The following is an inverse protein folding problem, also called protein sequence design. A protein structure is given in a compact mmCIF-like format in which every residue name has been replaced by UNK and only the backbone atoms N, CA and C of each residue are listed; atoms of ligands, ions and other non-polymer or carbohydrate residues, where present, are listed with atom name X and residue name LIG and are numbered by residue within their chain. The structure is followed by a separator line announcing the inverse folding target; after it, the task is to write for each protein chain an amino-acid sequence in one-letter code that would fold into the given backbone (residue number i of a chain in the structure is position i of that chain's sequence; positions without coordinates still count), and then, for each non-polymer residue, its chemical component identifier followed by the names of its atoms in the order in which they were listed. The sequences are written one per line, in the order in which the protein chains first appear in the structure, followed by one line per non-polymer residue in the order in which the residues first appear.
data_IF_037857196153
#
_entry.id   IF_037857196153
#
_cell.length_a   1.000
_cell.length_b   1.000
_cell.length_c   1.000
_cell.angle_alpha   90.00
_cell.angle_beta   90.00
_cell.angle_gamma   90.00
#
_symmetry.space_group_name_H-M   'P 1'
#
loop_
_entity.id
_entity.type
_entity.pdbx_description
1 polymer ?
#
# COMPACT_ATOMS: atom_id res chain seq x y z
N UNK A 1 6.98 21.60 2.69
CA UNK A 1 6.01 21.62 2.96
C UNK A 1 5.37 20.38 2.28
N UNK A 2 4.38 21.00 1.40
CA UNK A 2 4.15 20.17 0.80
C UNK A 2 4.38 19.26 -0.40
N UNK A 3 5.87 19.73 -0.65
CA UNK A 3 6.66 19.25 -1.64
C UNK A 3 7.32 17.63 -1.04
N UNK A 4 7.53 17.81 0.39
CA UNK A 4 8.13 16.68 1.39
C UNK A 4 6.93 15.56 1.74
N UNK A 5 5.91 16.04 1.83
CA UNK A 5 4.61 15.08 1.32
C UNK A 5 3.91 14.42 0.05
N UNK A 6 4.65 15.06 -1.11
CA UNK A 6 4.87 15.15 -2.31
C UNK A 6 6.08 13.29 -2.34
N UNK A 7 6.76 14.39 -2.16
CA UNK A 7 8.73 13.32 -2.42
C UNK A 7 8.27 11.87 -1.50
N UNK A 8 7.44 11.48 -0.24
CA UNK A 8 6.95 10.78 0.27
C UNK A 8 6.14 9.85 -0.05
N UNK A 9 5.14 10.55 -0.84
CA UNK A 9 4.34 9.83 -1.67
C UNK A 9 4.87 8.95 -2.73
N UNK A 10 5.51 9.57 -3.47
CA UNK A 10 6.39 8.75 -4.62
C UNK A 10 7.13 7.69 -4.04
N UNK A 11 7.66 7.67 -3.01
CA UNK A 11 8.74 6.98 -2.28
C UNK A 11 7.70 5.93 -1.96
N UNK A 12 6.37 6.28 -1.50
CA UNK A 12 5.68 5.21 -1.17
C UNK A 12 5.10 3.98 -1.92
N UNK A 13 4.77 5.05 -3.42
CA UNK A 13 4.70 4.17 -4.86
C UNK A 13 6.05 3.44 -4.90
N UNK A 14 7.16 3.68 -4.64
CA UNK A 14 8.37 2.70 -5.31
C UNK A 14 7.94 1.50 -3.94
N UNK A 15 7.85 1.49 -3.02
CA UNK A 15 7.90 0.84 -1.72
C UNK A 15 6.74 -0.29 -1.95
N UNK A 16 5.65 0.22 -2.58
CA UNK A 16 4.82 -0.32 -2.79
C UNK A 16 4.78 -1.87 -3.92
N UNK A 17 5.42 -0.93 -4.94
CA UNK A 17 5.91 -1.73 -6.29
C UNK A 17 6.52 -2.79 -6.29
N UNK A 18 7.93 -2.31 -5.15
CA UNK A 18 8.89 -3.47 -4.92
C UNK A 18 8.29 -4.42 -3.42
N UNK A 19 6.64 -4.35 -3.29
CA UNK A 19 6.67 -4.91 -2.08
C UNK A 19 6.84 -4.83 -1.20
N UNK A 20 7.47 -3.57 -0.54
CA UNK A 20 7.92 -3.54 0.37
C UNK A 20 7.56 -2.63 1.98
N UNK A 21 6.06 -4.06 2.00
CA UNK A 21 5.31 -3.32 3.20
C UNK A 21 5.60 -2.59 4.46
N UNK A 22 6.49 -3.23 5.02
CA UNK A 22 6.80 -2.81 6.18
C UNK A 22 7.27 -1.33 6.06
N UNK A 23 8.70 -0.96 5.32
CA UNK A 23 8.71 0.46 4.57
C UNK A 23 7.54 1.61 4.15
N UNK A 24 6.35 0.80 3.59
CA UNK A 24 5.62 1.66 3.16
C UNK A 24 4.94 2.06 4.27
N UNK A 25 4.50 1.29 5.48
CA UNK A 25 3.13 1.87 6.45
C UNK A 25 4.85 2.79 7.54
N UNK A 26 6.11 2.58 7.71
CA UNK A 26 6.91 3.50 8.11
C UNK A 26 6.84 4.58 7.28
N UNK A 27 6.80 5.06 5.58
CA UNK A 27 6.36 6.58 4.89
C UNK A 27 5.49 6.79 5.16
N UNK A 28 4.04 5.96 5.27
CA UNK A 28 3.05 6.96 5.38
C UNK A 28 2.53 7.42 6.90
N UNK A 29 3.21 6.73 7.93
CA UNK A 29 3.23 7.54 9.39
C UNK A 29 4.53 8.99 9.13
N UNK A 30 5.31 8.71 8.12
CA UNK A 30 6.17 9.99 8.15
C UNK A 30 4.94 11.17 7.60
N UNK A 31 4.23 10.52 6.51
CA UNK A 31 3.71 11.97 5.59
C UNK A 31 2.62 11.93 6.15
N UNK A 32 1.96 10.78 6.82
CA UNK A 32 0.56 11.55 7.30
C UNK A 32 0.57 13.00 7.97
N UNK A 33 1.34 13.07 9.00
CA UNK A 33 1.68 14.61 10.06
C UNK A 33 1.60 15.76 8.91
N UNK A 34 2.15 15.77 7.77
CA UNK A 34 2.95 16.86 6.50
C UNK A 34 1.43 16.90 5.88
N UNK A 35 0.30 16.50 5.64
CA UNK A 35 -0.53 16.72 4.69
C UNK A 35 -1.32 17.25 5.82
N UNK A 36 -1.87 16.89 7.20
CA UNK A 36 -2.54 17.18 7.99
C UNK A 36 -2.20 18.97 8.38
N UNK A 37 -1.16 19.63 7.85
CA UNK A 37 -0.92 20.95 8.17
C UNK A 37 -1.67 21.70 7.18
N UNK A 38 -1.71 23.04 7.69
CA UNK A 38 -2.38 24.19 6.80
C UNK A 38 -1.19 24.26 5.69
N UNK A 39 -1.98 24.12 4.29
CA UNK A 39 -1.30 24.63 3.12
C UNK A 39 -2.14 25.80 2.29
N UNK A 40 -1.14 26.93 2.01
CA UNK A 40 -1.57 27.81 1.16
C UNK A 40 -1.83 27.57 0.09
N UNK A 41 -3.32 27.94 -0.71
CA UNK A 41 -3.54 27.66 -1.73
C UNK A 41 -2.87 27.38 -3.52
N UNK A 42 -1.25 28.23 -3.25
CA UNK A 42 -0.68 27.69 -4.23
C UNK A 42 -0.63 26.25 -4.57
N UNK A 43 -1.02 25.16 -3.35
CA UNK A 43 -0.35 24.02 -3.93
C UNK A 43 -1.13 22.69 -4.52
N UNK A 44 -2.19 23.36 -5.08
CA UNK A 44 -3.35 22.84 -6.11
C UNK A 44 -2.38 21.58 -6.44
N UNK A 45 -1.63 21.85 -7.52
CA UNK A 45 -0.90 20.89 -8.60
C UNK A 45 -0.17 20.06 -7.65
N UNK A 46 0.69 20.49 -6.60
CA UNK A 46 1.24 18.99 -5.76
C UNK A 46 0.67 18.30 -5.08
N UNK A 47 -1.25 18.64 -4.61
CA UNK A 47 -2.05 17.95 -4.51
C UNK A 47 -2.74 17.28 -5.03
N UNK A 48 -2.64 17.52 -6.36
CA UNK A 48 -3.41 16.69 -7.62
C UNK A 48 -2.01 15.56 -7.62
N UNK A 49 -0.83 15.64 -7.66
CA UNK A 49 -0.01 14.68 -7.88
C UNK A 49 -0.02 13.73 -6.72
N UNK A 50 -0.32 13.75 -5.30
CA UNK A 50 -0.04 13.58 -4.34
C UNK A 50 -1.74 12.40 -4.48
N UNK A 51 -3.03 13.38 -4.55
CA UNK A 51 -3.82 12.02 -5.09
C UNK A 51 -4.05 11.61 -5.83
N UNK A 52 -3.40 11.73 -6.94
CA UNK A 52 -2.64 10.55 -7.90
C UNK A 52 -1.88 9.34 -7.80
N UNK A 53 -0.82 9.58 -6.43
CA UNK A 53 -0.29 8.70 -6.05
C UNK A 53 -1.07 7.85 -5.55
N UNK A 54 -1.90 8.53 -4.31
CA UNK A 54 -2.60 7.41 -3.54
C UNK A 54 -3.81 7.14 -4.28
N UNK A 55 -4.15 6.98 -5.64
CA UNK A 55 -5.32 6.18 -6.06
C UNK A 55 -4.17 5.33 -6.97
N UNK A 56 -3.07 5.24 -7.46
CA UNK A 56 -2.37 4.33 -7.55
C UNK A 56 -1.91 3.31 -6.70
N UNK A 57 -1.56 3.62 -5.23
CA UNK A 57 -1.23 3.16 -4.36
C UNK A 57 -2.35 2.11 -3.94
N UNK A 58 -3.47 2.48 -3.67
CA UNK A 58 -4.65 1.70 -3.80
C UNK A 58 -4.89 0.83 -4.35
N UNK A 59 -4.92 0.72 -5.92
CA UNK A 59 -4.68 -0.33 -6.43
C UNK A 59 -3.59 -1.26 -6.24
N UNK A 60 -2.50 -1.17 -5.67
CA UNK A 60 -1.51 -2.15 -6.05
C UNK A 60 -1.63 -2.87 -4.59
N UNK A 61 -2.13 -1.90 -3.47
CA UNK A 61 -2.62 -2.23 -2.17
C UNK A 61 -3.43 -3.37 -2.14
N UNK A 62 -4.79 -3.04 -3.27
CA UNK A 62 -5.77 -3.82 -3.33
C UNK A 62 -5.31 -5.73 -4.00
N UNK A 63 -4.24 -5.28 -4.75
CA UNK A 63 -3.96 -6.28 -6.03
C UNK A 63 -3.19 -7.29 -5.17
N UNK A 64 -2.32 -6.97 -4.46
CA UNK A 64 -1.51 -7.75 -3.16
C UNK A 64 -2.22 -8.21 -2.27
N UNK A 65 -3.41 -7.55 -1.61
CA UNK A 65 -4.02 -8.40 -0.75
C UNK A 65 -5.07 -9.38 -1.02
N UNK A 66 -5.70 -9.20 -2.47
CA UNK A 66 -6.03 -10.20 -3.21
C UNK A 66 -5.54 -11.53 -3.63
N UNK A 67 -4.29 -11.26 -3.97
CA UNK A 67 -3.45 -12.40 -4.30
C UNK A 67 -2.99 -12.96 -2.84
N UNK A 68 -2.55 -12.64 -2.07
CA UNK A 68 -2.37 -12.77 -0.71
C UNK A 68 -3.60 -13.65 -0.03
N UNK A 69 -4.84 -12.97 -0.08
CA UNK A 69 -6.02 -13.95 0.21
C UNK A 69 -6.50 -15.12 -0.50
N UNK A 70 -5.87 -15.10 -2.01
CA UNK A 70 -5.57 -16.42 -2.97
C UNK A 70 -4.94 -17.47 -2.45
N UNK A 71 -3.48 -16.88 -1.82
CA UNK A 71 -2.32 -17.88 -2.15
C UNK A 71 -2.80 -18.44 -0.22
N UNK A 72 -3.17 -17.65 0.51
CA UNK A 72 -3.88 -18.28 1.61
C UNK A 72 -5.20 -19.32 1.75
N UNK A 73 -5.92 -19.19 0.66
CA UNK A 73 -6.90 -19.95 0.64
C UNK A 73 -5.98 -21.67 -0.16
N UNK A 74 -5.33 -21.47 -1.20
CA UNK A 74 -5.00 -22.47 -1.78
C UNK A 74 -4.14 -23.01 -0.50
N UNK A 75 -3.32 -22.78 0.21
CA UNK A 75 -2.43 -23.51 0.83
C UNK A 75 -3.65 -24.04 2.51
N UNK A 76 -4.70 -23.77 2.51
CA UNK A 76 -5.48 -23.93 3.94
C UNK A 76 -6.04 -24.94 3.32
N UNK A 77 -6.56 -25.12 1.67
CA UNK A 77 -7.33 -25.75 1.26
C UNK A 77 -6.56 -27.27 0.79
N UNK A 78 -5.31 -27.31 0.18
CA UNK A 78 -4.29 -28.27 0.52
C UNK A 78 -4.28 -28.53 2.07
N UNK A 79 -3.59 -27.95 2.85
CA UNK A 79 -3.31 -28.47 4.25
C UNK A 79 -4.71 -29.32 4.13
N UNK A 80 -6.18 -29.01 4.36
CA UNK A 80 -7.36 -30.11 4.20
C UNK A 80 -7.11 -31.50 3.88
N UNK A 81 -7.06 -31.28 2.13
CA UNK A 81 -7.01 -32.10 1.90
C UNK A 81 -5.84 -33.35 1.75
N UNK A 82 -4.72 -32.84 2.56
CA UNK A 82 -3.46 -33.87 3.07
C UNK A 82 -4.22 -34.62 4.48
N UNK A 83 -5.28 -33.57 4.96
CA UNK A 83 -5.60 -34.19 6.37
C UNK A 83 -6.51 -34.70 6.18
N UNK A 84 -7.33 -35.15 5.41
CA UNK A 84 -8.38 -36.07 5.15
C UNK A 84 -7.83 -37.00 4.21
N UNK A 85 -7.19 -36.99 3.14
CA UNK A 85 -6.24 -38.71 3.22
C UNK A 85 -5.30 -38.96 3.97
N UNK A 86 -4.85 -38.44 5.02
CA UNK A 86 -4.44 -38.85 5.99
C UNK A 86 -5.19 -40.19 7.34
N UNK A 87 -6.72 -39.81 7.06
CA UNK A 87 -7.64 -40.08 7.96
C UNK A 87 -8.22 -41.04 7.31
N UNK A 88 -8.11 -41.64 6.11
CA UNK A 88 -8.94 -42.40 4.96
C UNK A 88 -8.16 -43.66 4.98
#
# INVERSE_FOLDING_TARGET
MIEQALQLSRDMLSAAQAQEWEQLASLEAQREPLLRREHSADVVEQLGEILACDRELRTLVRQARDEAAAQWQRQSGQARAIRAYAQA
#
